data_IF_451823174362
#
_entry.id   IF_451823174362
#
_cell.length_a   1.000
_cell.length_b   1.000
_cell.length_c   1.000
_cell.angle_alpha   90.00
_cell.angle_beta   90.00
_cell.angle_gamma   90.00
#
_symmetry.space_group_name_H-M   'P 1'
#
loop_
_entity.id
_entity.type
_entity.pdbx_description
1 polymer ?
#
# COMPACT_ATOMS: atom_id res chain seq x y z
N UNK A 1 15.94 12.71 26.65
CA UNK A 1 15.32 13.64 27.05
C UNK A 1 13.23 13.09 27.15
N UNK A 2 12.73 12.93 28.05
CA UNK A 2 11.67 12.19 28.11
C UNK A 2 10.28 13.09 27.74
N UNK A 3 9.88 13.20 26.23
CA UNK A 3 9.35 13.86 25.57
C UNK A 3 7.99 13.89 26.24
N UNK A 4 7.57 15.10 26.45
CA UNK A 4 5.89 15.17 27.23
C UNK A 4 4.81 14.84 26.26
N UNK A 5 3.85 13.96 26.42
CA UNK A 5 2.55 13.27 25.44
C UNK A 5 1.90 14.33 24.38
N UNK A 6 1.82 14.75 23.60
CA UNK A 6 1.46 16.03 22.88
C UNK A 6 -0.01 15.64 23.34
N UNK A 7 -0.38 16.85 23.69
CA UNK A 7 -1.88 17.30 23.68
C UNK A 7 -2.21 17.80 22.60
N UNK A 8 -4.26 17.40 22.46
CA UNK A 8 -4.85 17.68 21.14
C UNK A 8 -5.73 18.60 21.79
N UNK A 9 -6.56 19.65 21.56
CA UNK A 9 -7.88 20.60 21.78
C UNK A 9 -9.01 19.50 21.49
N UNK A 10 -9.79 19.83 21.78
CA UNK A 10 -11.25 19.01 21.50
C UNK A 10 -11.52 20.02 20.08
N UNK A 11 -11.34 20.70 19.59
CA UNK A 11 -10.70 20.73 18.04
C UNK A 11 -10.03 20.44 17.20
N UNK A 12 -8.93 20.08 17.39
CA UNK A 12 -7.57 19.25 16.74
C UNK A 12 -8.44 18.09 16.68
N UNK A 13 -8.72 17.35 17.77
CA UNK A 13 -9.32 15.84 17.56
C UNK A 13 -10.31 15.82 16.91
N UNK A 14 -11.12 16.56 16.41
CA UNK A 14 -12.57 17.06 15.81
C UNK A 14 -11.63 16.74 14.15
N UNK A 15 -10.72 17.82 14.02
CA UNK A 15 -10.31 17.73 13.03
C UNK A 15 -9.59 16.76 12.38
N UNK A 16 -8.71 15.69 13.41
CA UNK A 16 -8.00 14.91 12.83
C UNK A 16 -8.86 13.89 12.33
N UNK A 17 -10.43 13.56 13.44
CA UNK A 17 -11.19 12.21 13.01
C UNK A 17 -11.93 12.85 11.34
N UNK A 18 -11.56 13.95 11.17
CA UNK A 18 -12.16 14.33 9.59
C UNK A 18 -10.92 14.27 8.63
N UNK A 19 -9.82 14.37 9.11
CA UNK A 19 -8.87 13.69 8.17
C UNK A 19 -8.24 12.59 8.28
N UNK A 20 -8.99 11.87 9.06
CA UNK A 20 -8.80 10.46 9.32
C UNK A 20 -10.06 9.55 7.98
N UNK A 21 -11.07 10.10 8.07
CA UNK A 21 -12.06 9.98 6.68
C UNK A 21 -11.68 10.06 5.81
N UNK A 22 -11.29 11.21 5.67
CA UNK A 22 -10.86 11.42 4.03
C UNK A 22 -9.78 10.43 3.98
N UNK A 23 -8.87 10.14 4.47
CA UNK A 23 -7.53 9.47 4.29
C UNK A 23 -8.21 8.12 4.32
N UNK A 24 -8.91 7.58 4.81
CA UNK A 24 -9.77 6.45 4.48
C UNK A 24 -10.13 5.98 3.53
N UNK A 25 -11.29 7.06 3.46
CA UNK A 25 -11.73 7.05 1.80
C UNK A 25 -11.13 6.77 0.94
N UNK A 26 -9.83 7.95 0.77
CA UNK A 26 -8.92 7.36 -0.61
C UNK A 26 -7.77 6.04 -0.69
N UNK A 27 -8.12 5.64 0.69
CA UNK A 27 -7.03 4.55 0.52
C UNK A 27 -7.33 3.26 0.06
N UNK A 28 -9.43 2.97 1.21
CA UNK A 28 -9.48 2.38 0.20
C UNK A 28 -10.50 2.10 -0.74
N UNK A 29 -10.58 3.45 -1.79
CA UNK A 29 -11.08 3.34 -3.37
C UNK A 29 -9.82 3.38 -4.05
N UNK A 30 -8.56 3.38 -3.47
CA UNK A 30 -7.53 2.97 -4.14
C UNK A 30 -6.94 1.68 -3.87
N UNK A 31 -7.18 1.21 -2.90
CA UNK A 31 -7.37 -0.25 -2.72
C UNK A 31 -8.04 -1.41 -3.49
N UNK A 32 -9.36 -0.68 -3.16
CA UNK A 32 -10.26 -1.68 -4.13
C UNK A 32 -10.32 -1.66 -5.37
N UNK A 33 -9.67 -0.82 -6.64
CA UNK A 33 -9.32 -1.06 -7.58
C UNK A 33 -8.11 -2.08 -7.79
N UNK A 34 -6.75 -2.80 -7.19
CA UNK A 34 -6.44 -3.32 -7.27
C UNK A 34 -6.42 -5.01 -6.41
N UNK A 35 -7.78 -5.11 -5.47
CA UNK A 35 -8.50 -5.95 -4.54
C UNK A 35 -7.93 -7.46 -5.06
N UNK A 36 -8.99 -7.49 -5.99
CA UNK A 36 -8.02 -9.07 -6.86
C UNK A 36 -6.78 -9.37 -7.13
N UNK A 37 -5.79 -8.83 -7.41
CA UNK A 37 -4.22 -8.58 -7.37
C UNK A 37 -4.27 -8.99 -6.37
N UNK A 38 -4.11 -8.10 -5.12
CA UNK A 38 -3.94 -8.10 -3.77
C UNK A 38 -3.86 -9.70 -3.15
N UNK A 39 -5.32 -10.10 -3.33
CA UNK A 39 -5.63 -11.21 -2.99
C UNK A 39 -4.45 -12.39 -3.37
N UNK A 40 -4.66 -12.84 -4.57
CA UNK A 40 -4.19 -12.97 -5.56
C UNK A 40 -2.48 -13.49 -5.35
N UNK A 41 -2.03 -12.89 -5.24
CA UNK A 41 -0.66 -12.73 -5.00
C UNK A 41 -0.21 -12.49 -3.85
N UNK A 42 -1.37 -12.16 -2.60
CA UNK A 42 -0.69 -13.15 -1.30
C UNK A 42 -0.86 -14.26 -0.96
N UNK A 43 -1.18 -15.43 -1.62
CA UNK A 43 -0.65 -16.28 -1.58
C UNK A 43 0.50 -16.98 -2.05
N UNK A 44 1.81 -16.57 -2.66
CA UNK A 44 2.86 -16.45 -2.66
C UNK A 44 3.32 -15.91 -2.12
N UNK A 45 2.76 -15.25 -0.60
CA UNK A 45 3.98 -14.56 0.46
C UNK A 45 3.68 -15.74 1.72
N UNK A 46 5.12 -16.19 1.83
CA UNK A 46 5.68 -17.29 2.32
C UNK A 46 5.05 -16.96 3.95
N UNK A 47 4.68 -18.21 4.76
CA UNK A 47 4.34 -17.76 5.90
C UNK A 47 5.27 -18.10 6.81
N UNK A 48 5.90 -17.16 7.66
CA UNK A 48 6.91 -17.00 8.54
C UNK A 48 6.93 -17.25 9.55
N UNK A 49 5.45 -17.73 9.94
CA UNK A 49 5.19 -18.08 11.87
C UNK A 49 4.27 -19.45 11.35
N UNK A 50 3.94 -20.35 11.84
CA UNK A 50 3.18 -20.89 11.59
C UNK A 50 1.52 -20.36 12.55
N UNK A 51 0.39 -20.43 11.42
CA UNK A 51 -0.90 -19.61 12.43
C UNK A 51 -2.55 -20.44 11.75
N UNK A 52 -3.19 -20.44 12.57
CA UNK A 52 -4.30 -20.98 12.18
C UNK A 52 -4.94 -20.80 11.23
N UNK A 53 -5.09 -19.74 11.19
CA UNK A 53 -5.99 -18.69 9.68
C UNK A 53 -5.40 -17.85 8.90
N UNK A 54 -4.98 -18.24 7.71
CA UNK A 54 -4.50 -17.68 6.74
C UNK A 54 -5.24 -16.48 6.52
N UNK A 55 -6.33 -16.43 6.52
CA UNK A 55 -7.48 -14.76 6.03
C UNK A 55 -7.88 -14.21 7.26
N UNK A 56 -8.16 -12.85 7.29
CA UNK A 56 -8.42 -11.99 8.24
C UNK A 56 -9.99 -11.60 7.52
N UNK A 57 -10.39 -12.56 7.47
CA UNK A 57 -12.20 -12.41 6.61
C UNK A 57 -13.08 -11.78 7.72
N UNK A 58 -12.57 -11.97 8.94
CA UNK A 58 -13.49 -11.27 10.16
C UNK A 58 -13.27 -10.15 10.34
N UNK A 59 -12.17 -9.76 10.69
CA UNK A 59 -11.38 -8.41 11.01
C UNK A 59 -11.10 -7.94 10.68
N UNK A 60 -11.17 -7.64 8.93
CA UNK A 60 -11.31 -6.43 8.16
C UNK A 60 -12.37 -5.86 7.74
N UNK A 61 -13.21 -6.65 7.54
CA UNK A 61 -15.00 -6.43 7.31
C UNK A 61 -15.66 -5.71 8.49
N UNK A 62 -15.07 -6.44 9.70
CA UNK A 62 -15.49 -5.63 10.80
C UNK A 62 -15.09 -4.35 11.52
N UNK A 63 -13.82 -4.07 10.78
CA UNK A 63 -12.99 -2.79 11.10
C UNK A 63 -13.42 -1.65 10.18
N UNK A 64 -13.91 -2.43 9.18
CA UNK A 64 -14.21 -1.37 7.96
C UNK A 64 -15.80 -0.99 7.92
N UNK A 65 -16.35 -1.63 8.59
CA UNK A 65 -17.93 -2.03 9.13
C UNK A 65 -18.05 -0.47 10.55
N UNK A 66 -16.84 -0.65 11.30
CA UNK A 66 -16.37 0.20 12.19
C UNK A 66 -16.22 1.92 11.73
N UNK A 67 -15.66 1.46 10.63
CA UNK A 67 -14.88 2.86 10.15
C UNK A 67 -16.19 3.57 9.41
N UNK A 68 -17.00 3.16 8.75
CA UNK A 68 -18.43 3.38 8.59
C UNK A 68 -19.58 3.91 9.66
N UNK A 69 -19.25 3.22 10.59
CA UNK A 69 -20.03 4.17 11.98
C UNK A 69 -19.61 4.67 12.44
N UNK A 70 -17.96 4.85 12.64
CA UNK A 70 -17.63 5.81 13.55
C UNK A 70 -17.67 7.04 12.55
N UNK A 71 -17.54 7.37 11.58
CA UNK A 71 -17.32 8.18 10.32
C UNK A 71 -18.66 8.79 10.05
N UNK A 72 -20.14 8.00 10.20
CA UNK A 72 -21.39 8.22 10.53
C UNK A 72 -21.87 9.22 11.47
N UNK A 73 -21.21 8.76 12.70
CA UNK A 73 -21.15 9.53 14.18
C UNK A 73 -20.28 11.10 13.92
N UNK A 74 -19.45 11.53 13.22
CA UNK A 74 -19.24 12.38 12.73
C UNK A 74 -19.50 13.38 11.80
N UNK A 75 -19.90 14.79 11.77
CA UNK A 75 -20.08 14.97 10.97
C UNK A 75 -20.55 15.60 9.48
N UNK A 76 -19.04 14.53 9.03
CA UNK A 76 -18.60 13.98 7.88
C UNK A 76 -19.48 13.50 6.79
N UNK A 77 -20.55 13.86 6.50
CA UNK A 77 -21.61 12.61 5.83
C UNK A 77 -21.43 12.64 4.56
N UNK A 78 -20.71 13.36 4.06
CA UNK A 78 -20.28 13.38 2.48
C UNK A 78 -19.36 11.65 2.41
N UNK A 79 -18.23 11.87 2.97
CA UNK A 79 -17.17 11.13 2.89
C UNK A 79 -18.17 9.14 3.20
N UNK A 80 -18.71 9.58 4.47
CA UNK A 80 -19.24 8.49 5.23
C UNK A 80 -20.24 8.10 3.71
N UNK A 81 -21.24 8.81 3.01
CA UNK A 81 -21.98 8.41 1.84
C UNK A 81 -20.92 7.65 0.79
N UNK A 82 -19.64 8.56 0.77
CA UNK A 82 -18.46 7.53 -0.32
C UNK A 82 -18.42 6.54 0.30
N UNK A 83 -17.78 6.13 0.80
CA UNK A 83 -17.43 4.74 1.63
C UNK A 83 -18.57 3.92 1.57
N UNK A 84 -19.86 4.20 2.18
CA UNK A 84 -20.82 2.94 2.09
C UNK A 84 -21.66 2.50 0.23
N UNK A 85 -20.64 3.33 -0.35
CA UNK A 85 -20.82 3.19 -1.96
C UNK A 85 -19.67 1.59 -2.12
N UNK A 86 -18.65 1.65 -1.06
CA UNK A 86 -17.92 0.54 -1.79
C UNK A 86 -18.40 -0.63 -1.18
N UNK A 87 -18.19 -1.82 -1.57
CA UNK A 87 -18.64 -3.58 -2.01
C UNK A 87 -17.51 -3.44 -0.61
N UNK A 88 -18.40 -3.40 0.32
CA UNK A 88 -17.37 -3.30 1.71
C UNK A 88 -17.19 -5.31 1.94
N UNK A 89 -18.09 -6.03 2.11
CA UNK A 89 -18.13 -7.41 1.62
C UNK A 89 -16.94 -7.67 1.11
N UNK A 90 -16.66 -7.00 -0.14
CA UNK A 90 -15.20 -7.65 -1.01
C UNK A 90 -14.06 -7.32 -0.42
N UNK A 91 -13.64 -6.34 0.37
CA UNK A 91 -12.80 -6.44 1.70
C UNK A 91 -12.36 -7.23 2.50
N UNK A 92 -13.12 -8.29 2.59
CA UNK A 92 -13.19 -9.87 3.30
C UNK A 92 -12.32 -10.31 3.52
N UNK A 93 -11.67 -10.33 2.10
CA UNK A 93 -11.04 -11.30 1.36
C UNK A 93 -9.71 -10.69 1.52
N UNK A 94 -9.46 -9.67 2.04
CA UNK A 94 -8.04 -9.03 2.08
C UNK A 94 -7.46 -9.75 3.12
N UNK A 95 -5.64 -10.23 2.82
CA UNK A 95 -4.89 -10.92 3.67
C UNK A 95 -4.76 -9.83 4.40
N UNK A 96 -3.84 -10.22 5.53
CA UNK A 96 -3.61 -9.79 7.02
C UNK A 96 -2.21 -8.80 6.42
N UNK A 97 -2.67 -7.41 7.42
CA UNK A 97 -1.36 -6.89 7.48
C UNK A 97 -0.19 -7.00 6.99
N UNK A 98 0.41 -8.15 7.27
CA UNK A 98 1.80 -8.26 7.27
C UNK A 98 1.62 -8.83 5.42
N UNK A 99 0.76 -9.60 5.41
CA UNK A 99 1.01 -10.34 3.81
C UNK A 99 0.38 -9.36 2.91
N UNK A 100 -0.28 -7.94 3.00
CA UNK A 100 -1.03 -7.22 2.53
C UNK A 100 0.01 -6.01 2.08
N UNK A 101 1.02 -5.92 3.03
CA UNK A 101 2.05 -5.07 3.04
C UNK A 101 3.25 -5.92 2.07
N UNK A 102 3.54 -6.74 1.99
CA UNK A 102 4.62 -7.69 1.57
C UNK A 102 4.40 -7.38 -0.05
N UNK A 103 2.52 -8.03 -0.52
CA UNK A 103 2.25 -7.83 -1.87
C UNK A 103 2.38 -6.41 -2.32
N UNK A 104 1.48 -5.58 -1.73
CA UNK A 104 1.76 -3.93 -2.41
C UNK A 104 3.18 -3.29 -2.71
N UNK A 105 4.05 -3.91 -1.63
CA UNK A 105 5.72 -3.45 -2.14
C UNK A 105 5.77 -4.24 -3.25
N UNK A 106 5.46 -5.85 -3.23
CA UNK A 106 6.06 -6.50 -4.45
C UNK A 106 5.26 -5.84 -5.94
N UNK A 107 4.12 -5.30 -5.91
CA UNK A 107 3.79 -5.09 -7.12
C UNK A 107 4.52 -2.80 -7.31
N UNK A 108 4.96 -2.68 -6.67
CA UNK A 108 5.64 -1.44 -6.69
C UNK A 108 5.19 -0.22 -6.39
N UNK A 109 3.87 -0.75 -5.20
CA UNK A 109 2.71 0.36 -4.39
C UNK A 109 2.56 0.27 -3.62
N UNK A 110 3.83 1.24 -2.62
CA UNK A 110 3.56 0.92 -1.28
C UNK A 110 2.83 1.60 -0.97
N UNK A 111 2.28 0.78 0.33
CA UNK A 111 0.64 0.97 1.22
C UNK A 111 0.67 2.51 1.81
N UNK A 112 1.66 2.69 2.17
CA UNK A 112 2.09 4.14 2.88
C UNK A 112 1.84 5.42 1.72
N UNK A 113 1.90 5.17 0.62
CA UNK A 113 1.49 5.99 -0.52
C UNK A 113 0.34 6.23 -1.52
N UNK A 114 -0.74 5.52 -0.78
CA UNK A 114 -1.96 4.91 -1.58
C UNK A 114 -2.77 5.85 -0.59
N UNK A 115 -3.81 6.65 -1.37
CA UNK A 115 -4.76 7.67 -0.99
C UNK A 115 -4.29 8.97 -0.75
N UNK A 116 -2.66 8.77 -0.20
CA UNK A 116 -2.20 10.18 0.42
C UNK A 116 -2.25 11.50 -0.11
N UNK A 117 -1.59 11.37 -1.47
CA UNK A 117 -2.19 12.82 -2.59
C UNK A 117 -3.24 12.85 -2.32
N UNK A 118 -3.84 12.13 -2.93
CA UNK A 118 -5.40 12.49 -3.01
C UNK A 118 -5.98 12.76 -1.65
N UNK A 119 -6.11 12.61 -0.57
CA UNK A 119 -6.37 12.98 0.54
C UNK A 119 -5.90 14.17 1.09
N UNK A 120 -4.30 15.18 0.57
CA UNK A 120 -4.22 16.05 1.01
C UNK A 120 -4.75 17.55 0.10
N UNK A 121 -4.90 16.88 -1.15
CA UNK A 121 -5.72 18.11 -1.65
C UNK A 121 -7.06 17.81 -1.51
N UNK A 122 -7.91 16.78 -0.61
CA UNK A 122 -9.34 17.33 -0.43
C UNK A 122 -9.24 17.66 1.24
N UNK A 123 -8.57 17.87 1.96
CA UNK A 123 -8.20 17.91 3.29
C UNK A 123 -7.63 19.70 2.85
N UNK A 124 -6.81 19.79 1.55
CA UNK A 124 -6.61 21.06 1.86
C UNK A 124 -8.23 22.00 1.46
N UNK A 125 -8.95 21.55 0.40
CA UNK A 125 -10.06 21.65 0.12
C UNK A 125 -11.16 21.93 1.06
N UNK A 126 -11.39 20.36 1.49
CA UNK A 126 -12.67 20.99 3.09
C UNK A 126 -12.01 21.87 4.15
N UNK A 127 -10.60 21.78 4.72
CA UNK A 127 -10.54 22.30 5.86
C UNK A 127 -9.54 23.56 5.87
N UNK A 128 -8.87 23.28 4.53
CA UNK A 128 -7.68 24.44 4.52
C UNK A 128 -6.67 24.10 4.72
N UNK A 129 -5.72 25.50 3.49
CA UNK A 129 -4.04 24.93 3.73
C UNK A 129 -3.69 24.74 4.87
N UNK A 130 -4.17 25.88 6.16
CA UNK A 130 -3.58 25.99 8.04
C UNK A 130 -3.60 24.11 8.26
N UNK A 131 -4.64 23.07 7.94
CA UNK A 131 -4.94 21.81 8.91
C UNK A 131 -4.10 20.54 7.74
N UNK A 132 -3.57 21.42 6.70
CA UNK A 132 -2.60 20.26 6.10
C UNK A 132 -1.36 21.12 6.48
N UNK A 133 -0.69 22.08 6.95
CA UNK A 133 0.36 22.80 7.72
C UNK A 133 0.20 22.18 8.93
N UNK A 134 -0.80 21.70 9.64
CA UNK A 134 -0.76 21.53 10.65
C UNK A 134 -0.94 19.90 11.19
N UNK A 135 -1.23 19.36 10.04
CA UNK A 135 -0.94 17.72 9.72
C UNK A 135 0.55 17.54 9.63
N UNK A 136 1.03 18.49 8.81
CA UNK A 136 2.73 18.23 9.07
C UNK A 136 3.73 18.17 9.62
N UNK A 137 3.36 19.45 10.85
CA UNK A 137 4.21 19.87 11.80
C UNK A 137 4.08 19.28 13.18
N UNK A 138 2.45 19.03 13.37
CA UNK A 138 1.97 18.99 14.75
C UNK A 138 2.26 17.43 14.59
N UNK A 139 0.35 16.75 14.06
CA UNK A 139 -0.28 15.49 14.35
C UNK A 139 0.64 14.54 13.37
N UNK A 140 1.45 15.01 12.23
CA UNK A 140 2.11 13.60 12.11
C UNK A 140 3.24 14.17 11.10
N UNK A 141 4.28 14.95 12.07
CA UNK A 141 5.74 15.26 11.86
C UNK A 141 6.59 14.32 10.79
N UNK A 142 6.80 13.15 11.17
CA UNK A 142 7.27 11.99 10.32
C UNK A 142 6.47 11.45 9.02
N UNK A 143 5.45 12.01 8.94
CA UNK A 143 5.01 11.47 7.44
C UNK A 143 5.82 11.55 6.47
N UNK A 144 6.54 12.94 6.11
CA UNK A 144 7.44 13.21 5.45
C UNK A 144 8.97 12.05 4.81
N UNK A 145 9.18 11.95 6.26
CA UNK A 145 10.48 10.87 6.49
C UNK A 145 9.91 9.41 5.58
N UNK A 146 8.62 9.06 5.96
CA UNK A 146 7.84 8.04 6.13
C UNK A 146 7.61 7.80 4.00
N UNK A 147 7.01 8.62 3.44
CA UNK A 147 7.07 8.88 2.20
C UNK A 147 8.44 8.54 0.97
N UNK A 148 9.27 9.26 1.63
CA UNK A 148 11.11 9.18 1.33
C UNK A 148 11.09 7.94 1.55
N UNK A 149 11.05 7.26 2.81
CA UNK A 149 11.57 5.95 2.85
C UNK A 149 10.97 4.68 1.86
N UNK A 150 9.57 4.92 1.97
CA UNK A 150 8.67 4.06 1.09
C UNK A 150 8.48 4.21 -0.19
N UNK A 151 9.03 5.47 -0.64
CA UNK A 151 9.05 5.97 -2.71
C UNK A 151 10.48 5.49 -2.86
N UNK A 152 11.53 4.97 -2.34
CA UNK A 152 12.85 4.20 -2.64
C UNK A 152 12.38 2.71 -3.24
N UNK A 153 11.17 2.38 -2.80
CA UNK A 153 10.21 1.00 -3.46
C UNK A 153 9.19 1.28 -4.44
N UNK A 154 8.85 2.16 -4.55
CA UNK A 154 7.92 3.02 -5.48
C UNK A 154 8.14 2.53 -6.87
N UNK A 155 8.13 1.84 -8.08
CA UNK A 155 8.00 1.97 -9.14
C UNK A 155 6.64 1.81 -10.32
N UNK A 156 6.12 2.68 -11.41
CA UNK A 156 5.07 2.30 -12.42
C UNK A 156 5.15 1.17 -12.46
N UNK A 157 3.78 0.79 -12.13
CA UNK A 157 3.43 -0.88 -12.62
C UNK A 157 2.20 -0.93 -13.16
N UNK A 158 1.63 -1.74 -13.62
CA UNK A 158 0.73 -1.75 -14.25
C UNK A 158 -0.78 -1.99 -13.54
N UNK A 159 -0.57 -2.35 -12.59
CA UNK A 159 -1.44 -1.78 -11.19
C UNK A 159 -1.59 -0.63 -10.59
N UNK A 160 -1.11 0.18 -10.76
CA UNK A 160 -1.20 2.03 -10.77
C UNK A 160 -2.75 2.48 -11.78
N UNK A 161 -3.59 2.64 -11.27
CA UNK A 161 -4.75 3.24 -11.68
C UNK A 161 -4.63 4.75 -11.71
N UNK A 162 -5.81 5.38 -12.62
CA UNK A 162 -5.06 6.70 -13.12
C UNK A 162 -5.42 7.20 -11.52
N UNK A 163 -6.10 7.15 -10.41
CA UNK A 163 -6.47 7.66 -9.36
C UNK A 163 -5.37 7.68 -8.53
N UNK A 164 -4.63 6.72 -8.53
CA UNK A 164 -3.17 6.21 -8.22
C UNK A 164 -2.20 7.04 -9.14
N UNK A 165 -1.94 7.23 -9.96
CA UNK A 165 -0.82 7.72 -10.72
C UNK A 165 -1.62 9.57 -10.31
N UNK A 166 -2.50 10.14 -10.19
CA UNK A 166 -2.82 11.52 -9.71
C UNK A 166 -2.14 11.70 -8.78
N UNK A 167 -2.60 11.30 -7.39
CA UNK A 167 -1.95 11.06 -5.69
C UNK A 167 -0.66 10.89 -6.18
N UNK A 168 0.11 10.20 -6.58
CA UNK A 168 1.21 10.15 -6.63
C UNK A 168 2.17 11.26 -7.42
N UNK A 169 1.61 12.10 -7.75
CA UNK A 169 2.26 13.09 -8.82
C UNK A 169 1.94 14.31 -8.20
N UNK A 170 0.68 14.42 -7.45
CA UNK A 170 0.58 15.29 -6.31
C UNK A 170 1.66 14.89 -4.98
N UNK A 171 1.79 14.45 -4.75
CA UNK A 171 2.75 13.73 -3.61
C UNK A 171 4.32 13.79 -3.71
N UNK A 172 4.80 13.50 -4.86
CA UNK A 172 6.14 14.00 -5.63
C UNK A 172 5.88 15.46 -5.96
N UNK A 173 5.08 16.15 -5.78
CA UNK A 173 5.20 17.75 -5.96
C UNK A 173 5.16 18.34 -4.23
N UNK A 174 5.14 17.44 -3.05
CA UNK A 174 5.07 17.98 -1.78
C UNK A 174 5.86 17.20 -1.51
N UNK A 175 6.63 16.41 -1.80
CA UNK A 175 8.18 15.29 -1.14
C UNK A 175 8.32 14.76 -2.07
N UNK A 176 9.90 15.65 -2.62
CA UNK A 176 10.63 14.82 -3.75
C UNK A 176 11.03 13.53 -3.23
N UNK A 177 10.50 12.26 -3.94
CA UNK A 177 10.91 10.85 -3.94
C UNK A 177 12.13 10.46 -3.49
N UNK A 178 12.97 9.75 -2.65
CA UNK A 178 14.28 9.46 -3.45
C UNK A 178 14.20 8.59 -4.05
N UNK A 179 15.25 7.75 -4.81
CA UNK A 179 15.84 6.85 -5.71
C UNK A 179 15.61 5.65 -5.62
N UNK A 180 14.86 5.05 -6.33
CA UNK A 180 14.23 3.94 -6.20
C UNK A 180 15.94 3.03 -6.06
N UNK A 181 15.43 1.89 -5.01
CA UNK A 181 16.06 0.83 -5.05
C UNK A 181 16.29 -0.19 -6.07
N UNK A 182 17.30 -0.30 -6.80
CA UNK A 182 17.63 -0.67 -7.94
C UNK A 182 17.38 -2.42 -8.11
N UNK A 183 17.82 -2.81 -6.93
CA UNK A 183 17.82 -4.39 -6.89
C UNK A 183 16.32 -4.05 -6.25
N UNK A 184 15.51 -3.72 -5.66
CA UNK A 184 14.12 -4.19 -5.14
C UNK A 184 13.15 -3.61 -6.31
N UNK A 185 13.50 -2.61 -7.46
CA UNK A 185 12.94 -2.41 -8.69
C UNK A 185 13.08 -3.32 -9.30
N UNK A 186 13.89 -3.79 -9.38
CA UNK A 186 14.22 -5.17 -10.22
C UNK A 186 13.68 -6.49 -10.16
N UNK A 187 13.68 -6.69 -8.75
CA UNK A 187 12.95 -8.18 -8.06
C UNK A 187 11.35 -7.61 -8.27
N UNK A 188 10.74 -6.54 -8.03
CA UNK A 188 9.40 -6.34 -8.11
C UNK A 188 8.74 -6.45 -9.56
N UNK A 189 9.58 -5.81 -10.73
CA UNK A 189 9.89 -6.18 -11.80
C UNK A 189 9.54 -7.50 -12.56
N UNK A 190 10.15 -7.91 -11.67
CA UNK A 190 10.46 -9.39 -12.49
C UNK A 190 9.09 -10.31 -11.21
N UNK A 191 8.42 -9.88 -10.45
CA UNK A 191 7.17 -10.45 -9.41
C UNK A 191 6.21 -10.18 -10.44
N UNK A 192 6.11 -8.68 -10.94
CA UNK A 192 5.13 -8.43 -11.82
C UNK A 192 4.79 -9.16 -13.14
N UNK A 193 5.57 -9.53 -13.41
CA UNK A 193 5.74 -9.96 -14.69
C UNK A 193 5.55 -11.89 -14.40
N UNK A 194 5.72 -12.53 -13.45
CA UNK A 194 5.37 -13.76 -12.74
C UNK A 194 4.32 -13.82 -12.96
N UNK A 195 3.50 -13.14 -11.69
CA UNK A 195 2.16 -12.55 -12.15
C UNK A 195 1.43 -12.18 -12.55
N UNK A 196 1.84 -11.38 -13.69
CA UNK A 196 1.14 -11.57 -14.69
C UNK A 196 0.55 -12.59 -16.53
N UNK A 197 1.65 -13.33 -15.36
CA UNK A 197 2.25 -14.82 -16.70
C UNK A 197 1.15 -16.11 -15.81
N UNK A 198 1.47 -16.45 -14.91
CA UNK A 198 0.48 -16.98 -13.93
C UNK A 198 -0.71 -17.03 -13.70
N UNK A 199 -1.29 -15.53 -14.59
CA UNK A 199 -2.87 -15.29 -14.46
C UNK A 199 -3.34 -15.04 -15.56
N UNK A 200 -3.14 -15.68 -16.65
CA UNK A 200 -4.36 -15.83 -18.19
C UNK A 200 -3.62 -16.80 -18.52
N UNK A 201 -4.57 -17.93 -19.50
CA UNK A 201 -3.56 -19.02 -20.26
C UNK A 201 -2.65 -19.17 -21.30
N UNK A 202 -1.38 -19.17 -20.47
CA UNK A 202 -0.44 -19.29 -21.80
C UNK A 202 1.13 -19.65 -21.26
N UNK A 203 1.53 -20.51 -21.67
CA UNK A 203 3.02 -21.28 -20.49
C UNK A 203 4.19 -20.59 -21.24
N UNK A 204 5.19 -19.90 -20.44
CA UNK A 204 6.01 -19.97 -20.38
C UNK A 204 7.02 -20.41 -20.10
N UNK A 205 8.16 -20.80 -21.39
CA UNK A 205 9.87 -21.26 -20.68
C UNK A 205 10.98 -20.45 -20.05
N UNK A 206 11.68 -20.82 -19.57
CA UNK A 206 12.78 -20.43 -18.48
C UNK A 206 13.88 -19.50 -19.64
N UNK A 207 13.61 -19.27 -21.07
CA UNK A 207 14.53 -18.51 -21.64
C UNK A 207 14.43 -17.54 -21.77
N UNK A 208 12.62 -16.86 -21.49
CA UNK A 208 12.70 -15.53 -21.67
C UNK A 208 13.29 -14.76 -20.75
N UNK A 209 13.21 -14.94 -19.10
CA UNK A 209 13.88 -14.65 -18.33
C UNK A 209 15.49 -14.04 -18.07
N UNK A 210 16.11 -15.11 -18.81
CA UNK A 210 17.65 -14.47 -19.33
C UNK A 210 18.27 -13.45 -20.22
N UNK A 211 16.72 -13.14 -20.49
CA UNK A 211 17.08 -11.95 -21.65
C UNK A 211 16.56 -10.82 -21.24
N UNK A 212 16.23 -10.67 -19.86
CA UNK A 212 15.60 -9.15 -19.19
C UNK A 212 16.88 -8.69 -17.90
N UNK A 213 17.04 -9.68 -17.71
CA UNK A 213 18.14 -9.47 -16.48
C UNK A 213 19.44 -8.86 -16.82
N UNK A 214 20.29 -8.21 -16.85
CA UNK A 214 21.55 -7.89 -17.06
C UNK A 214 22.59 -8.53 -16.30
N UNK A 215 23.56 -9.20 -17.19
CA UNK A 215 24.33 -10.06 -16.86
C UNK A 215 25.08 -9.93 -15.47
N UNK A 216 25.33 -10.57 -14.39
CA UNK A 216 25.88 -10.31 -12.99
C UNK A 216 25.47 -10.90 -11.62
N UNK A 217 24.04 -10.85 -11.45
CA UNK A 217 23.34 -11.05 -10.09
C UNK A 217 22.25 -12.01 -10.27
N UNK A 218 21.83 -12.78 -11.47
CA UNK A 218 20.67 -13.29 -11.87
C UNK A 218 21.01 -15.13 -11.99
N UNK A 219 22.16 -15.67 -11.34
CA UNK A 219 21.89 -17.07 -11.27
C UNK A 219 21.54 -17.83 -10.03
N UNK A 220 21.21 -16.90 -8.86
CA UNK A 220 20.60 -17.68 -7.59
C UNK A 220 19.24 -17.72 -7.67
N UNK A 221 17.94 -17.18 -8.98
CA UNK A 221 16.63 -17.24 -9.12
C UNK A 221 16.14 -17.76 -9.80
N UNK A 222 17.04 -18.52 -10.83
CA UNK A 222 16.69 -20.24 -11.12
C UNK A 222 16.76 -21.12 -11.26
N UNK A 223 16.01 -21.80 -10.13
CA UNK A 223 15.97 -22.69 -9.44
C UNK A 223 14.49 -23.13 -9.00
N UNK A 224 13.71 -23.36 -10.17
CA UNK A 224 12.52 -24.13 -9.54
C UNK A 224 11.15 -23.91 -10.37
N UNK A 225 9.65 -24.27 -9.55
CA UNK A 225 8.92 -24.04 -10.94
C UNK A 225 8.46 -22.64 -10.23
N UNK A 226 7.70 -21.63 -10.58
CA UNK A 226 7.10 -20.29 -10.89
C UNK A 226 6.80 -19.90 -9.36
N UNK A 227 6.24 -20.73 -8.71
CA UNK A 227 5.93 -20.46 -7.39
C UNK A 227 6.61 -20.43 -6.39
N UNK A 228 7.87 -21.21 -6.40
CA UNK A 228 9.21 -21.41 -5.37
C UNK A 228 9.66 -19.93 -5.80
N UNK A 229 10.08 -19.28 -7.27
CA UNK A 229 10.97 -18.51 -7.62
C UNK A 229 10.13 -17.09 -7.07
N UNK A 230 8.70 -17.24 -6.77
CA UNK A 230 7.74 -16.23 -6.30
C UNK A 230 8.11 -15.95 -4.92
N UNK A 231 7.80 -16.47 -4.29
CA UNK A 231 7.74 -16.88 -2.57
C UNK A 231 9.02 -16.38 -2.32
N UNK A 232 10.24 -16.72 -3.21
CA UNK A 232 11.57 -16.33 -2.23
C UNK A 232 12.15 -14.87 -2.78
N UNK A 233 11.36 -14.37 -4.24
CA UNK A 233 11.20 -13.09 -4.69
C UNK A 233 10.93 -11.99 -3.46
N UNK A 234 10.05 -12.31 -3.37
CA UNK A 234 8.95 -12.14 -2.36
C UNK A 234 9.77 -11.59 -0.95
N UNK A 235 10.31 -12.44 -0.29
CA UNK A 235 11.01 -12.57 0.99
C UNK A 235 12.30 -11.91 0.90
N UNK A 236 12.86 -11.50 -0.29
CA UNK A 236 14.17 -11.30 -0.72
C UNK A 236 13.99 -9.25 -0.80
N UNK A 237 12.99 -8.76 -1.36
CA UNK A 237 12.62 -7.95 -1.79
C UNK A 237 12.01 -7.29 -0.17
N UNK A 238 11.34 -8.16 1.16
CA UNK A 238 10.86 -8.29 2.53
C UNK A 238 12.18 -7.77 3.05
N UNK A 239 13.09 -8.57 3.21
CA UNK A 239 14.78 -8.10 3.31
C UNK A 239 15.26 -7.15 3.13
N UNK A 240 15.46 -6.45 1.81
CA UNK A 240 15.58 -5.28 1.61
C UNK A 240 15.17 -4.36 2.48
N UNK A 241 13.94 -4.10 2.40
CA UNK A 241 13.22 -3.35 3.20
C UNK A 241 13.68 -3.21 4.75
N UNK A 242 13.75 -4.38 5.20
CA UNK A 242 13.92 -4.74 6.99
C UNK A 242 12.89 -4.78 6.98
N UNK A 243 12.27 -5.77 6.77
CA UNK A 243 10.77 -6.05 7.13
C UNK A 243 10.38 -7.34 7.21
N UNK A 244 11.07 -8.27 6.47
CA UNK A 244 10.95 -10.10 7.01
C UNK A 244 12.26 -10.17 7.65
N UNK A 245 12.37 -10.44 8.68
CA UNK A 245 13.83 -11.71 8.89
C UNK A 245 13.72 -12.09 10.41
#
# INVERSE_FOLDING_TARGET
VRLKPIRFSIEEKERIVEMMSIFSKNYLQELYGMLDYVTEVAAYVPNQRERILEISEVSYYRSIRNIEAMFGAYQNRRDAAEISQLPLERFGSLPRAIKLSAVLYSLGLPPELLGVGNAIVEIKSQLGQKWVDHLLDRIYPSLEDDIKFSSRFYHPSKFESKRISRGLKILKSLVPFEPPSEIHESLSKIATHLITKTGLPGKVTPRDLKAQLTRGESSEYIIGTTDTDLSKIILDMGKIRRSLG
#
